data_IF_606073414395
#
_entry.id   IF_606073414395
#
_cell.length_a   1.000
_cell.length_b   1.000
_cell.length_c   1.000
_cell.angle_alpha   90.00
_cell.angle_beta   90.00
_cell.angle_gamma   90.00
#
_symmetry.space_group_name_H-M   'P 1'
#
loop_
_entity.id
_entity.type
_entity.pdbx_description
1 polymer ?
#
# COMPACT_ATOMS: atom_id res chain seq x y z
N UNK A 1 22.12 -4.11 13.43
CA UNK A 1 21.27 -3.36 13.29
C UNK A 1 20.38 -3.07 12.27
N UNK A 2 19.61 -2.21 12.76
CA UNK A 2 18.28 -2.40 11.17
C UNK A 2 18.91 -1.29 10.02
N UNK A 3 18.42 -1.46 9.02
CA UNK A 3 18.45 -0.85 7.89
C UNK A 3 16.83 -0.03 7.27
N UNK A 4 17.20 0.91 7.97
CA UNK A 4 16.11 2.25 7.75
C UNK A 4 15.23 1.73 6.36
N UNK A 5 16.24 1.57 5.32
CA UNK A 5 15.33 1.44 4.12
C UNK A 5 14.78 0.60 3.72
N UNK A 6 15.43 -0.47 4.10
CA UNK A 6 14.55 -1.95 4.34
C UNK A 6 13.57 -2.44 4.63
N UNK A 7 13.83 -1.57 5.57
CA UNK A 7 12.36 -1.88 6.67
C UNK A 7 11.08 -1.12 5.81
N UNK A 8 11.61 0.35 5.77
CA UNK A 8 10.54 0.78 4.54
C UNK A 8 10.32 0.25 3.48
N UNK A 9 10.87 -0.50 2.73
CA UNK A 9 10.76 -0.79 1.77
C UNK A 9 9.85 -2.74 1.72
N UNK A 10 10.01 -2.89 2.96
CA UNK A 10 9.58 -4.22 3.19
C UNK A 10 8.16 -3.88 3.41
N UNK A 11 7.86 -2.91 4.68
CA UNK A 11 6.38 -2.54 4.53
C UNK A 11 5.89 -1.87 3.45
N UNK A 12 6.21 -1.52 2.83
CA UNK A 12 5.92 -0.88 1.30
C UNK A 12 5.01 -2.27 0.58
N UNK A 13 5.87 -2.62 0.26
CA UNK A 13 5.68 -4.53 -0.16
C UNK A 13 4.49 -4.81 0.64
N UNK A 14 3.99 -5.23 1.32
CA UNK A 14 3.53 -5.75 2.48
C UNK A 14 1.75 -5.07 2.37
N UNK A 15 2.04 -3.77 2.07
CA UNK A 15 0.96 -2.59 1.62
C UNK A 15 0.22 -2.96 0.70
N UNK A 16 0.95 -2.93 -0.62
CA UNK A 16 1.29 -3.23 -2.10
C UNK A 16 0.44 -4.80 -2.31
N UNK A 17 0.67 -5.85 -1.99
CA UNK A 17 0.21 -6.84 -1.30
C UNK A 17 -1.18 -6.94 -0.73
N UNK A 18 -1.34 -6.41 0.15
CA UNK A 18 -2.72 -6.06 0.98
C UNK A 18 -3.37 -5.22 -0.12
N UNK A 19 -3.10 -4.73 -0.72
CA UNK A 19 -3.67 -3.56 -1.39
C UNK A 19 -4.30 -4.42 -3.14
N UNK A 20 -3.79 -5.16 -3.08
CA UNK A 20 -3.91 -6.06 -4.44
C UNK A 20 -4.99 -6.83 -4.69
N UNK A 21 -5.59 -7.56 -3.27
CA UNK A 21 -6.62 -8.06 -3.25
C UNK A 21 -8.33 -6.87 -3.15
N UNK A 22 -7.85 -6.05 -2.74
CA UNK A 22 -9.22 -4.91 -2.79
C UNK A 22 -9.11 -4.05 -4.29
N UNK A 23 -8.12 -4.20 -4.85
CA UNK A 23 -7.90 -3.52 -6.32
C UNK A 23 -8.82 -4.47 -7.23
N UNK A 24 -8.67 -6.22 -6.91
CA UNK A 24 -9.01 -6.86 -7.66
C UNK A 24 -10.60 -6.89 -7.61
N UNK A 25 -11.35 -7.04 -6.41
CA UNK A 25 -12.67 -6.88 -5.77
C UNK A 25 -13.18 -5.80 -6.65
N UNK A 26 -12.36 -4.72 -6.40
CA UNK A 26 -13.41 -3.62 -7.08
C UNK A 26 -13.91 -3.71 -8.54
N UNK A 27 -12.62 -3.98 -9.36
CA UNK A 27 -12.72 -4.59 -10.73
C UNK A 27 -13.83 -5.17 -10.82
N UNK A 28 -14.02 -6.13 -10.18
CA UNK A 28 -15.60 -6.88 -9.93
C UNK A 28 -16.59 -6.09 -9.53
N UNK A 29 -16.63 -5.39 -9.05
CA UNK A 29 -17.87 -4.74 -8.77
C UNK A 29 -17.98 -4.31 -7.38
N UNK A 30 -17.32 -4.65 -6.57
CA UNK A 30 -17.31 -4.82 -5.18
C UNK A 30 -16.91 -3.23 -4.68
N UNK A 31 -18.00 -2.60 -4.02
CA UNK A 31 -17.91 -1.00 -3.34
C UNK A 31 -17.10 -0.86 -2.60
N UNK A 32 -17.22 -1.71 -1.75
CA UNK A 32 -16.44 -1.99 -0.01
C UNK A 32 -14.91 -2.03 -0.38
N UNK A 33 -14.38 -2.88 -1.03
CA UNK A 33 -13.39 -3.00 -1.64
C UNK A 33 -12.59 -1.84 -2.36
N UNK A 34 -13.32 -1.20 -2.99
CA UNK A 34 -13.13 0.15 -3.37
C UNK A 34 -12.54 1.07 -2.64
N UNK A 35 -13.67 1.30 -1.92
CA UNK A 35 -12.95 2.18 -0.63
C UNK A 35 -11.90 2.10 -0.32
N UNK A 36 -11.18 0.66 0.42
CA UNK A 36 -10.67 0.22 0.48
C UNK A 36 -9.86 0.50 0.00
N UNK A 37 -9.23 0.20 -0.99
CA UNK A 37 -8.33 0.07 -1.72
C UNK A 37 -7.99 1.80 -1.78
N UNK A 38 -8.89 2.62 -2.26
CA UNK A 38 -8.55 4.36 -2.15
C UNK A 38 -7.66 5.00 -1.00
N UNK A 39 -8.33 4.62 0.03
CA UNK A 39 -7.65 4.36 1.77
C UNK A 39 -5.93 3.73 1.09
N UNK A 40 -6.24 2.26 1.08
CA UNK A 40 -4.47 2.06 1.08
C UNK A 40 -3.82 2.60 -0.28
N UNK A 41 -4.22 3.05 -1.03
CA UNK A 41 -3.63 4.03 -2.19
C UNK A 41 -2.82 5.06 -1.82
N UNK A 42 -3.98 5.77 -0.36
CA UNK A 42 -3.44 7.17 0.11
C UNK A 42 -2.15 6.70 1.06
N UNK A 43 -2.62 5.58 1.93
CA UNK A 43 -1.45 4.86 2.40
C UNK A 43 -0.35 5.02 2.14
N UNK A 44 -0.47 4.16 0.54
CA UNK A 44 0.81 3.70 -0.44
C UNK A 44 1.86 5.24 -0.57
N UNK A 45 0.74 6.06 -0.94
CA UNK A 45 1.73 7.36 -1.05
C UNK A 45 2.74 8.05 0.04
N UNK A 46 1.77 8.22 0.67
CA UNK A 46 2.86 8.10 2.27
C UNK A 46 4.15 7.74 2.57
N UNK A 47 3.83 6.03 2.81
CA UNK A 47 5.17 5.12 2.64
C UNK A 47 5.98 5.51 1.48
N UNK A 48 5.89 5.40 0.07
CA UNK A 48 6.65 5.74 -0.53
C UNK A 48 7.28 7.23 -0.50
N UNK A 49 6.25 8.50 -0.22
CA UNK A 49 6.64 9.65 0.30
C UNK A 49 8.14 9.52 1.03
N UNK A 50 7.85 8.61 2.32
CA UNK A 50 9.04 8.63 3.56
C UNK A 50 10.25 7.79 3.10
N UNK A 51 10.12 6.95 2.28
CA UNK A 51 11.21 5.91 1.48
C UNK A 51 11.73 7.04 0.84
N UNK A 52 11.21 7.67 0.13
CA UNK A 52 12.23 8.94 -0.98
C UNK A 52 12.98 9.62 -0.17
N UNK A 53 12.51 9.84 1.16
CA UNK A 53 12.79 10.99 2.30
C UNK A 53 14.71 10.18 2.96
N UNK A 54 14.05 8.85 3.06
CA UNK A 54 15.87 8.44 3.70
C UNK A 54 16.79 8.09 2.42
#
# INVERSE_FOLDING_TARGET
>A
MSNTIIEKWEELKVLVETLELDVHKNAHGNKSAGTRARKGLRLLKTAASDLVKV
#
